data_IF_455028850480
#
_entry.id   IF_455028850480
#
_cell.length_a   1.000
_cell.length_b   1.000
_cell.length_c   1.000
_cell.angle_alpha   90.00
_cell.angle_beta   90.00
_cell.angle_gamma   90.00
#
_symmetry.space_group_name_H-M   'P 1'
#
loop_
_entity.id
_entity.type
_entity.pdbx_description
1 polymer ?
#
# COMPACT_ATOMS: atom_id res chain seq x y z
N UNK A 1 -9.78 15.21 17.44
CA UNK A 1 -8.84 14.26 16.36
C UNK A 1 -8.59 14.95 15.50
N UNK A 2 -7.19 14.80 14.35
CA UNK A 2 -7.34 15.17 13.26
C UNK A 2 -7.47 14.38 12.15
N UNK A 3 -8.91 15.11 10.96
CA UNK A 3 -9.01 14.31 9.99
C UNK A 3 -8.44 13.34 9.31
N UNK A 4 -8.67 12.19 8.66
CA UNK A 4 -7.80 11.49 7.70
C UNK A 4 -7.23 12.49 6.80
N UNK A 5 -8.03 12.74 6.13
CA UNK A 5 -7.93 13.87 4.94
C UNK A 5 -6.84 15.25 4.86
N UNK A 6 -6.96 15.81 6.67
CA UNK A 6 -6.06 17.12 7.22
C UNK A 6 -4.87 16.64 8.01
N UNK A 7 -4.56 15.18 7.75
CA UNK A 7 -3.10 14.48 8.33
C UNK A 7 -1.96 15.13 7.64
N UNK A 8 -0.31 14.97 8.39
CA UNK A 8 0.55 15.45 7.34
C UNK A 8 1.54 14.48 7.31
N UNK A 9 2.05 14.20 6.49
CA UNK A 9 2.96 13.16 5.87
C UNK A 9 3.13 12.76 4.48
N UNK A 10 3.74 11.56 4.39
CA UNK A 10 4.01 10.88 2.72
C UNK A 10 3.61 10.04 2.90
N UNK A 11 2.70 9.35 1.68
CA UNK A 11 2.18 8.64 1.08
C UNK A 11 2.88 7.61 0.03
N UNK A 12 3.56 6.71 0.03
CA UNK A 12 4.02 5.72 -1.08
C UNK A 12 2.64 5.55 -2.18
N UNK A 13 2.29 6.34 -3.53
CA UNK A 13 1.51 6.32 -4.59
C UNK A 13 2.17 6.22 -6.02
N UNK A 14 1.57 5.03 -6.39
CA UNK A 14 2.16 4.96 -7.84
C UNK A 14 3.35 5.43 -8.05
N UNK A 15 4.76 4.70 -7.00
CA UNK A 15 5.80 4.35 -7.44
C UNK A 15 6.33 6.21 -7.03
N UNK A 16 5.63 6.84 -6.10
CA UNK A 16 6.36 8.42 -5.55
C UNK A 16 5.69 8.30 -4.33
N UNK A 17 6.64 9.30 -3.50
CA UNK A 17 6.52 9.40 -2.54
C UNK A 17 5.30 11.24 -2.58
N UNK A 18 4.37 11.38 -2.34
CA UNK A 18 3.52 11.81 -2.08
C UNK A 18 2.93 12.78 -0.99
N UNK A 19 2.95 13.94 -0.62
CA UNK A 19 2.11 14.21 0.11
C UNK A 19 0.97 13.75 0.71
N UNK A 20 0.47 13.95 2.25
CA UNK A 20 -0.65 13.38 2.26
C UNK A 20 -2.04 14.19 1.51
N UNK A 21 -1.84 15.06 1.37
CA UNK A 21 -2.94 15.99 0.79
C UNK A 21 -3.43 15.32 -0.39
N UNK A 22 -2.49 14.98 -1.04
CA UNK A 22 -2.31 14.77 -2.92
C UNK A 22 -2.67 13.47 -3.38
N UNK A 23 -2.86 12.41 -2.18
CA UNK A 23 -3.07 10.96 -2.32
C UNK A 23 -3.95 10.80 -2.35
N UNK A 24 -4.93 11.11 -3.75
CA UNK A 24 -6.43 10.92 -4.32
C UNK A 24 -6.49 10.15 -5.27
N UNK A 25 -7.76 9.66 -5.55
CA UNK A 25 -8.24 8.94 -6.77
C UNK A 25 -9.50 9.46 -7.25
N UNK A 26 -10.03 8.72 -8.60
CA UNK A 26 -10.48 9.78 -8.97
C UNK A 26 -11.90 8.98 -8.59
N UNK A 27 -12.77 9.45 -8.82
CA UNK A 27 -14.38 8.59 -8.17
C UNK A 27 -14.38 7.41 -8.74
N UNK A 28 -14.28 7.32 -10.33
CA UNK A 28 -14.81 6.28 -10.98
C UNK A 28 -13.59 5.10 -10.63
N UNK A 29 -12.40 5.22 -9.92
CA UNK A 29 -11.57 4.42 -9.76
C UNK A 29 -12.36 2.79 -9.64
N UNK A 30 -12.05 1.71 -10.37
CA UNK A 30 -12.61 0.48 -10.34
C UNK A 30 -12.52 -0.03 -8.65
N UNK A 31 -12.19 0.14 -7.72
CA UNK A 31 -12.06 -0.20 -6.10
C UNK A 31 -13.00 0.56 -5.65
N UNK A 32 -13.23 2.12 -6.18
CA UNK A 32 -14.29 2.22 -5.33
C UNK A 32 -15.59 2.20 -6.22
N UNK A 33 -15.64 2.25 -7.13
CA UNK A 33 -16.93 2.21 -8.74
C UNK A 33 -17.56 0.65 -8.35
N UNK A 34 -16.87 -0.43 -8.30
CA UNK A 34 -17.14 -1.63 -8.32
C UNK A 34 -16.47 -2.86 -7.54
N UNK A 35 -16.17 -2.30 -6.09
CA UNK A 35 -15.08 -2.71 -5.30
C UNK A 35 -14.15 -4.07 -5.51
N UNK A 36 -13.91 -3.60 -6.71
CA UNK A 36 -12.07 -4.49 -7.57
C UNK A 36 -10.95 -4.18 -7.23
N UNK A 37 -10.91 -4.28 -5.86
CA UNK A 37 -9.53 -4.31 -5.71
C UNK A 37 -8.87 -4.90 -4.03
N UNK A 38 -8.07 -5.10 -3.85
CA UNK A 38 -7.45 -5.79 -3.17
C UNK A 38 -6.01 -5.12 -1.95
N UNK A 39 -6.02 -5.32 -0.65
CA UNK A 39 -5.44 -4.59 0.33
C UNK A 39 -5.03 -5.40 1.42
N UNK A 40 -4.08 -5.08 2.21
CA UNK A 40 -2.99 -5.91 3.43
C UNK A 40 -3.23 -4.33 4.05
N UNK A 41 -3.42 -4.52 5.63
CA UNK A 41 -2.98 -3.86 6.41
C UNK A 41 -2.12 -4.68 7.27
N UNK A 42 -1.24 -4.05 7.61
CA UNK A 42 0.33 -4.20 8.34
C UNK A 42 0.93 -3.09 9.25
N UNK A 43 1.85 -3.66 10.15
CA UNK A 43 2.17 -2.74 11.32
C UNK A 43 3.33 -3.07 11.39
N UNK A 44 3.89 -2.06 11.73
CA UNK A 44 5.67 -1.37 12.04
C UNK A 44 5.59 -1.63 13.17
N UNK A 45 6.76 -2.38 14.40
CA UNK A 45 7.19 -2.80 15.70
C UNK A 45 8.81 -2.65 15.44
N UNK A 46 9.20 -1.69 16.02
CA UNK A 46 10.94 -1.22 16.26
C UNK A 46 11.56 -1.43 15.13
N UNK A 47 10.89 -0.07 14.21
CA UNK A 47 11.01 -0.06 12.82
C UNK A 47 11.00 -1.26 11.42
N UNK A 48 10.42 -2.49 11.86
CA UNK A 48 10.55 -3.51 11.20
C UNK A 48 8.57 -3.59 10.95
N UNK A 49 8.30 -4.15 9.60
CA UNK A 49 6.97 -4.38 9.43
C UNK A 49 6.97 -5.69 9.83
N UNK A 50 5.50 -5.71 10.81
CA UNK A 50 5.50 -7.07 11.36
C UNK A 50 4.62 -8.24 9.96
N UNK A 51 5.20 -9.44 10.19
CA UNK A 51 4.78 -10.67 9.03
C UNK A 51 4.55 -9.77 7.84
N UNK A 52 5.50 -9.29 7.11
CA UNK A 52 5.90 -8.37 5.79
C UNK A 52 6.02 -9.72 4.99
N UNK A 53 6.11 -10.91 4.54
CA UNK A 53 6.17 -11.47 3.80
C UNK A 53 4.98 -12.46 3.92
N UNK A 54 4.52 -12.67 4.61
CA UNK A 54 3.47 -13.21 4.41
C UNK A 54 2.01 -12.42 4.18
N UNK A 55 1.79 -11.15 4.60
CA UNK A 55 1.41 -10.05 4.11
C UNK A 55 1.52 -9.77 2.73
N UNK A 56 2.64 -10.18 1.98
CA UNK A 56 2.85 -9.76 0.65
C UNK A 56 2.35 -10.97 0.07
N UNK A 57 2.43 -12.38 0.49
CA UNK A 57 2.12 -13.29 0.03
C UNK A 57 0.48 -13.93 -0.23
N UNK A 58 0.11 -13.01 0.50
CA UNK A 58 -1.84 -13.22 0.74
C UNK A 58 -2.31 -12.09 -0.21
N UNK A 59 -1.68 -10.86 -0.16
CA UNK A 59 -1.94 -9.69 -1.09
C UNK A 59 -1.95 -10.10 -2.96
N UNK A 60 -0.45 -10.89 -2.93
CA UNK A 60 -0.77 -11.88 -4.42
C UNK A 60 -1.81 -12.61 -4.63
N UNK A 61 -1.76 -13.78 -3.80
CA UNK A 61 -2.85 -14.87 -3.62
C UNK A 61 -4.57 -14.00 -3.85
N UNK A 62 -4.12 -12.56 -3.15
CA UNK A 62 -5.73 -11.68 -3.35
C UNK A 62 -5.71 -11.76 -4.88
N UNK A 63 -5.22 -10.68 -5.14
CA UNK A 63 -5.09 -10.28 -6.35
C UNK A 63 -5.12 -11.50 -7.70
N UNK A 64 -4.64 -12.25 -7.44
CA UNK A 64 -5.00 -13.39 -8.20
C UNK A 64 -6.35 -13.71 -8.48
N UNK A 65 -7.21 -14.22 -7.23
CA UNK A 65 -8.11 -14.42 -7.30
C UNK A 65 -9.83 -13.85 -7.43
N UNK A 66 -8.84 -12.10 -7.54
CA UNK A 66 -9.58 -11.44 -8.08
C UNK A 66 -9.44 -11.06 -9.37
N UNK A 67 -8.62 -11.65 -10.28
CA UNK A 67 -8.37 -11.82 -11.61
C UNK A 67 -7.60 -10.81 -12.21
N UNK A 68 -6.57 -10.20 -10.83
CA UNK A 68 -5.91 -9.23 -11.02
C UNK A 68 -4.19 -9.25 -11.05
N UNK A 69 -3.37 -8.68 -11.88
CA UNK A 69 -1.64 -9.17 -12.18
C UNK A 69 -1.27 -8.00 -11.40
N UNK A 70 -0.17 -8.21 -10.40
CA UNK A 70 0.60 -7.37 -9.96
C UNK A 70 1.90 -7.13 -10.51
N UNK A 71 1.83 -5.92 -11.59
CA UNK A 71 3.41 -6.05 -12.05
C UNK A 71 4.75 -6.41 -11.60
N UNK A 72 4.82 -6.82 -10.14
CA UNK A 72 5.83 -6.62 -9.74
C UNK A 72 5.97 -8.06 -8.89
N UNK A 73 7.35 -8.60 -8.56
CA UNK A 73 7.60 -10.04 -8.18
C UNK A 73 7.30 -9.48 -6.58
N UNK A 74 7.07 -10.98 -5.56
CA UNK A 74 7.03 -10.39 -4.19
C UNK A 74 7.75 -9.91 -3.61
N UNK A 75 9.22 -10.07 -4.13
CA UNK A 75 10.42 -9.52 -3.84
C UNK A 75 10.40 -8.00 -4.08
N UNK A 76 10.25 -7.35 -5.13
CA UNK A 76 10.04 -6.11 -5.70
C UNK A 76 9.13 -5.46 -4.60
N UNK A 77 8.07 -5.86 -4.55
CA UNK A 77 7.44 -5.40 -3.83
C UNK A 77 7.71 -5.39 -1.70
N UNK A 78 8.25 -6.08 -1.07
CA UNK A 78 9.63 -6.28 0.05
C UNK A 78 9.91 -5.13 0.04
N UNK A 79 10.62 -4.29 -1.09
CA UNK A 79 11.87 -3.62 -1.43
C UNK A 79 11.27 -2.37 -1.42
N UNK A 80 9.83 -2.40 -1.86
CA UNK A 80 9.03 -0.93 -2.13
C UNK A 80 8.98 -0.72 -0.69
N UNK A 81 8.08 -1.65 -0.26
CA UNK A 81 7.44 -1.27 1.47
C UNK A 81 8.75 -1.16 2.58
N UNK A 82 10.03 -1.71 2.34
CA UNK A 82 10.77 -1.68 3.37
C UNK A 82 11.59 -0.12 3.24
N UNK A 83 11.86 0.35 1.82
CA UNK A 83 12.68 1.30 1.54
C UNK A 83 12.13 2.66 2.41
N UNK A 84 10.81 2.92 2.18
CA UNK A 84 10.05 4.31 3.07
C UNK A 84 10.13 3.79 4.22
N UNK A 85 10.07 2.80 5.11
CA UNK A 85 9.87 2.89 6.32
C UNK A 85 11.38 3.09 6.76
N UNK A 86 12.33 2.35 6.01
CA UNK A 86 13.75 2.70 6.47
C UNK A 86 13.91 4.09 6.66
N UNK A 87 13.64 4.60 5.75
CA UNK A 87 13.60 6.15 5.41
C UNK A 87 13.51 7.44 6.56
N UNK A 88 12.55 6.75 7.19
CA UNK A 88 11.71 7.58 7.93
C UNK A 88 12.21 7.43 9.59
N UNK A 89 12.14 6.21 9.88
CA UNK A 89 13.53 5.81 10.91
C UNK A 89 14.71 6.56 10.94
#
# INVERSE_FOLDING_TARGET
>A
MVPYDKRSGKIWYNSELVDWADAKIHVLNHGLHYASCVFEGERVYDGSIFKLEEHTSRLFYSAKRMGMTIPYSETVSYTHLTLPTKRIV
#
